data_IF_391485279182
#
_entry.id   IF_391485279182
#
_cell.length_a   1.000
_cell.length_b   1.000
_cell.length_c   1.000
_cell.angle_alpha   90.00
_cell.angle_beta   90.00
_cell.angle_gamma   90.00
#
_symmetry.space_group_name_H-M   'P 1'
#
loop_
_entity.id
_entity.type
_entity.pdbx_description
1 polymer ?
#
# COMPACT_ATOMS: atom_id res chain seq x y z
N UNK A 1 -62.47 -1.72 55.24
CA UNK A 1 -61.81 -0.54 56.09
C UNK A 1 -60.08 -0.19 54.90
N UNK A 2 -59.71 0.46 54.40
CA UNK A 2 -60.10 1.71 54.40
C UNK A 2 -59.23 2.51 55.05
N UNK A 3 -57.81 2.98 54.20
CA UNK A 3 -56.83 4.09 54.90
C UNK A 3 -55.72 3.77 54.09
N UNK A 4 -54.87 4.54 53.09
CA UNK A 4 -54.71 6.06 52.78
C UNK A 4 -54.17 6.63 52.34
N UNK A 5 -54.61 7.58 51.15
CA UNK A 5 -53.92 7.87 49.89
C UNK A 5 -52.97 9.11 50.48
N UNK A 6 -51.60 8.91 49.82
CA UNK A 6 -50.84 9.93 49.87
C UNK A 6 -50.10 10.69 48.47
N UNK A 7 -50.77 12.11 48.04
CA UNK A 7 -50.01 12.70 46.72
C UNK A 7 -48.67 12.79 46.54
N UNK A 8 -48.10 12.39 45.75
CA UNK A 8 -46.88 12.81 45.03
C UNK A 8 -47.26 13.36 43.83
N UNK A 9 -46.82 14.62 44.15
CA UNK A 9 -47.00 15.64 42.98
C UNK A 9 -45.81 15.29 41.72
N UNK A 10 -46.61 15.36 39.97
CA UNK A 10 -45.92 15.22 39.34
C UNK A 10 -45.82 16.73 38.27
N UNK A 11 -44.34 17.09 38.03
CA UNK A 11 -43.83 18.46 37.64
C UNK A 11 -44.79 19.03 36.04
N UNK A 12 -44.71 20.34 35.69
CA UNK A 12 -45.60 20.63 34.96
C UNK A 12 -44.76 20.28 32.91
N UNK A 13 -45.65 20.11 32.39
CA UNK A 13 -45.12 19.96 30.53
C UNK A 13 -44.04 21.10 30.60
N UNK A 14 -43.27 20.65 30.22
CA UNK A 14 -41.86 21.72 29.49
C UNK A 14 -42.35 22.24 28.39
N UNK A 15 -42.90 23.21 28.00
CA UNK A 15 -42.88 24.31 26.67
C UNK A 15 -41.82 24.05 26.42
N UNK A 16 -41.12 23.03 24.91
CA UNK A 16 -39.93 23.71 24.44
C UNK A 16 -40.68 24.50 23.08
N UNK A 17 -39.96 25.92 23.66
CA UNK A 17 -39.88 26.50 22.27
C UNK A 17 -40.36 26.08 21.10
N UNK A 18 -40.93 26.24 20.19
CA UNK A 18 -41.26 25.95 19.00
C UNK A 18 -41.03 27.19 18.37
N UNK A 19 -39.91 26.89 17.41
CA UNK A 19 -39.76 27.78 16.17
C UNK A 19 -40.42 27.78 15.20
N UNK A 20 -40.29 29.26 14.97
CA UNK A 20 -41.39 29.45 13.58
C UNK A 20 -40.50 29.25 11.79
N UNK A 21 -41.23 28.37 11.56
CA UNK A 21 -40.17 27.50 9.83
C UNK A 21 -40.22 28.85 8.91
N UNK A 22 -41.12 29.86 9.28
CA UNK A 22 -41.07 31.12 8.20
C UNK A 22 -40.11 31.97 8.48
N UNK A 23 -39.77 32.49 9.38
CA UNK A 23 -38.52 33.59 9.69
C UNK A 23 -37.39 32.87 10.93
N UNK A 24 -37.70 31.96 11.55
CA UNK A 24 -36.52 31.07 12.47
C UNK A 24 -36.48 31.84 13.87
N UNK A 25 -37.39 32.82 14.21
CA UNK A 25 -37.84 32.61 15.65
C UNK A 25 -38.53 31.99 16.48
N UNK A 26 -38.30 31.86 17.62
CA UNK A 26 -38.80 31.19 18.62
C UNK A 26 -40.07 32.02 19.44
N UNK A 27 -41.26 31.35 19.92
CA UNK A 27 -42.49 31.77 20.49
C UNK A 27 -43.86 31.96 19.88
N UNK A 28 -43.49 31.94 18.49
CA UNK A 28 -44.83 31.35 17.62
C UNK A 28 -44.44 30.21 16.45
N UNK A 29 -45.53 29.55 15.44
CA UNK A 29 -45.36 28.82 14.56
C UNK A 29 -45.60 29.92 13.02
N UNK A 30 -45.21 29.16 12.08
CA UNK A 30 -45.17 29.70 10.77
C UNK A 30 -46.59 30.76 10.30
N UNK A 31 -48.17 29.85 11.11
CA UNK A 31 -48.71 30.56 10.69
C UNK A 31 -49.86 31.94 11.10
N UNK A 32 -48.94 32.21 12.93
CA UNK A 32 -49.19 33.27 13.10
C UNK A 32 -47.68 34.16 12.75
N UNK A 33 -46.98 33.85 11.86
CA UNK A 33 -45.65 34.86 11.74
C UNK A 33 -46.56 36.43 11.40
N UNK A 34 -46.09 36.79 11.28
CA UNK A 34 -46.61 38.53 11.18
C UNK A 34 -45.58 38.87 9.94
N UNK A 35 -44.54 38.88 9.83
CA UNK A 35 -43.37 39.08 8.71
C UNK A 35 -43.88 39.18 7.29
N UNK A 36 -44.02 40.34 6.90
CA UNK A 36 -44.72 40.48 5.39
C UNK A 36 -43.57 39.82 4.61
N UNK A 37 -43.94 39.18 3.19
CA UNK A 37 -43.73 38.53 2.40
C UNK A 37 -43.13 39.04 1.29
N UNK A 38 -41.46 39.14 0.80
CA UNK A 38 -40.95 39.54 -0.05
C UNK A 38 -40.26 38.57 -1.11
N UNK A 39 -41.53 38.44 -2.35
CA UNK A 39 -40.13 37.92 -3.42
C UNK A 39 -38.93 38.74 -3.89
N UNK A 40 -38.84 38.12 -5.29
CA UNK A 40 -37.28 38.39 -5.52
C UNK A 40 -36.77 39.14 -6.96
N UNK A 41 -35.57 40.29 -6.78
CA UNK A 41 -35.58 41.41 -8.15
C UNK A 41 -33.61 40.60 -7.87
N UNK A 42 -33.26 40.53 -9.44
CA UNK A 42 -32.52 40.19 -9.99
C UNK A 42 -31.20 41.54 -9.45
N UNK A 43 -29.78 41.73 -9.32
CA UNK A 43 -29.26 42.74 -9.92
C UNK A 43 -27.77 42.13 -9.93
N UNK A 44 -27.20 41.83 -10.96
CA UNK A 44 -26.09 42.01 -11.29
C UNK A 44 -24.68 41.69 -10.89
N UNK A 45 -23.48 40.92 -10.56
CA UNK A 45 -21.88 40.81 -10.53
C UNK A 45 -21.37 41.83 -9.63
N UNK A 46 -21.19 41.27 -8.96
CA UNK A 46 -19.46 41.64 -8.32
C UNK A 46 -18.87 40.02 -7.21
N UNK A 47 -17.86 39.77 -7.84
CA UNK A 47 -17.37 38.23 -7.19
C UNK A 47 -16.78 37.80 -5.99
N UNK A 48 -17.33 36.39 -5.16
CA UNK A 48 -17.13 36.22 -4.33
C UNK A 48 -18.05 34.64 -4.08
N UNK A 49 -16.77 33.76 -4.55
CA UNK A 49 -16.66 32.50 -4.57
C UNK A 49 -17.45 31.69 -3.22
N UNK A 50 -18.53 31.94 -2.85
CA UNK A 50 -18.94 30.87 -1.37
C UNK A 50 -19.49 29.76 -2.40
N UNK A 51 -18.20 28.56 -2.10
CA UNK A 51 -17.94 26.82 -2.43
C UNK A 51 -19.54 26.64 -1.49
N UNK A 52 -20.25 25.97 -2.35
CA UNK A 52 -21.44 24.86 -1.76
C UNK A 52 -20.64 23.87 -0.81
N UNK A 53 -20.35 24.12 0.26
CA UNK A 53 -20.09 23.07 1.37
C UNK A 53 -20.92 22.07 1.70
N UNK A 54 -20.94 20.86 0.57
CA UNK A 54 -21.53 19.71 0.51
C UNK A 54 -20.50 18.71 2.21
N UNK A 55 -21.31 18.69 3.01
CA UNK A 55 -21.23 18.13 4.60
C UNK A 55 -20.02 16.84 4.22
N UNK A 56 -18.77 17.09 4.87
CA UNK A 56 -17.93 15.81 4.58
C UNK A 56 -18.34 14.70 4.88
N UNK A 57 -19.92 14.37 5.63
CA UNK A 57 -20.10 13.10 5.79
C UNK A 57 -20.84 12.45 4.88
N UNK A 58 -21.49 13.59 3.61
CA UNK A 58 -22.09 13.31 2.34
C UNK A 58 -20.62 12.74 1.22
N UNK A 59 -19.29 13.53 1.57
CA UNK A 59 -18.21 13.01 0.17
C UNK A 59 -17.94 12.38 1.37
N UNK A 60 -17.56 11.73 2.58
CA UNK A 60 -17.39 10.38 2.98
C UNK A 60 -18.13 9.30 2.84
N UNK A 61 -19.52 9.45 2.81
CA UNK A 61 -20.10 8.54 1.99
C UNK A 61 -20.51 7.93 0.62
N UNK A 62 -20.08 9.02 -0.43
CA UNK A 62 -19.70 8.75 -1.34
C UNK A 62 -18.55 8.24 -2.03
N UNK A 63 -17.33 8.67 -1.18
CA UNK A 63 -15.94 7.97 -1.06
C UNK A 63 -16.10 6.43 -0.54
N UNK A 64 -17.22 6.07 0.56
CA UNK A 64 -17.31 4.80 0.62
C UNK A 64 -17.80 3.56 -0.21
N UNK A 65 -18.68 4.44 -0.41
CA UNK A 65 -19.89 3.72 -1.65
C UNK A 65 -19.16 3.31 -2.97
N UNK A 66 -18.16 3.98 -3.11
CA UNK A 66 -17.60 3.64 -4.72
C UNK A 66 -16.56 2.58 -4.80
N UNK A 67 -16.84 1.54 -3.60
CA UNK A 67 -16.02 0.56 -3.21
C UNK A 67 -16.96 -0.79 -3.59
N UNK A 68 -17.87 -0.54 -3.76
CA UNK A 68 -19.36 -1.98 -3.39
C UNK A 68 -19.91 -1.38 -5.53
N UNK A 69 -19.55 -1.92 -6.52
CA UNK A 69 -20.17 -2.28 -7.19
C UNK A 69 -19.39 -4.11 -7.99
N UNK A 70 -20.41 -4.81 -7.93
CA UNK A 70 -20.09 -5.76 -8.57
C UNK A 70 -20.83 -6.00 -9.86
N UNK A 71 -20.31 -5.16 -11.05
CA UNK A 71 -21.05 -5.00 -12.41
C UNK A 71 -20.09 -5.42 -13.33
N UNK A 72 -20.29 -5.81 -14.28
CA UNK A 72 -19.68 -5.87 -15.60
C UNK A 72 -18.79 -4.84 -16.28
N UNK A 73 -17.83 -5.56 -16.92
CA UNK A 73 -16.65 -4.75 -17.25
C UNK A 73 -16.91 -3.77 -18.25
N UNK A 74 -17.32 -2.34 -17.99
CA UNK A 74 -17.12 -1.27 -18.89
C UNK A 74 -15.50 -0.67 -18.53
N UNK A 75 -15.18 -0.35 -19.97
CA UNK A 75 -13.27 -0.43 -19.62
C UNK A 75 -13.26 1.15 -19.09
N UNK A 76 -13.15 1.30 -17.89
CA UNK A 76 -12.61 2.58 -17.08
C UNK A 76 -11.63 3.04 -17.59
N UNK A 77 -11.67 3.84 -18.90
CA UNK A 77 -10.12 4.60 -19.07
C UNK A 77 -9.25 5.08 -18.71
N UNK A 78 -9.05 5.08 -16.99
CA UNK A 78 -8.80 5.79 -15.84
C UNK A 78 -7.78 4.65 -15.12
N UNK A 79 -8.81 3.38 -14.71
CA UNK A 79 -7.94 2.35 -14.48
C UNK A 79 -8.06 1.13 -14.69
N UNK A 80 -7.20 0.42 -14.99
CA UNK A 80 -6.82 -0.88 -15.27
C UNK A 80 -7.16 -1.78 -14.96
N UNK A 81 -6.92 -3.02 -15.12
CA UNK A 81 -7.39 -4.05 -14.57
C UNK A 81 -6.12 -4.62 -13.24
N UNK A 82 -6.64 -4.84 -12.38
CA UNK A 82 -5.01 -5.94 -10.86
C UNK A 82 -4.79 -6.95 -11.80
N UNK A 83 -3.31 -7.04 -11.87
CA UNK A 83 -3.08 -8.67 -12.21
C UNK A 83 -2.70 -9.33 -10.85
N UNK A 84 -3.89 -9.90 -10.64
CA UNK A 84 -4.17 -10.89 -9.12
C UNK A 84 -4.01 -12.49 -9.72
N UNK A 85 -3.01 -12.87 -9.12
CA UNK A 85 -3.10 -14.42 -9.09
C UNK A 85 -3.41 -15.28 -7.59
N UNK A 86 -4.09 -16.16 -7.91
CA UNK A 86 -3.86 -17.46 -6.57
C UNK A 86 -3.10 -17.97 -6.21
N UNK A 87 -2.18 -17.95 -5.11
CA UNK A 87 -1.14 -18.75 -4.51
C UNK A 87 -1.33 -19.22 -3.50
N UNK A 88 -0.42 -20.34 -2.85
CA UNK A 88 -1.21 -21.15 -2.06
C UNK A 88 0.15 -20.68 -1.20
N UNK A 89 0.26 -20.72 0.29
CA UNK A 89 1.34 -20.45 1.65
C UNK A 89 0.90 -20.58 2.63
N UNK A 90 1.40 -21.23 3.68
CA UNK A 90 1.03 -20.68 5.32
C UNK A 90 -0.24 -21.68 5.07
N UNK A 91 -0.38 -23.27 4.23
CA UNK A 91 -1.77 -23.60 4.61
C UNK A 91 -2.63 -23.09 3.75
N UNK A 92 -2.83 -21.40 3.24
CA UNK A 92 -4.23 -21.23 2.55
C UNK A 92 -3.97 -20.99 1.19
N UNK A 93 -5.18 -20.43 0.80
CA UNK A 93 -4.72 -19.63 -0.77
C UNK A 93 -4.67 -18.16 -0.42
N UNK A 94 -4.18 -17.65 -1.00
CA UNK A 94 -4.14 -15.63 -0.96
C UNK A 94 -3.90 -15.44 -2.26
N UNK A 95 -4.15 -13.66 -2.44
CA UNK A 95 -4.01 -13.32 -3.79
C UNK A 95 -2.58 -12.90 -3.71
N UNK A 96 -1.99 -12.87 -4.94
CA UNK A 96 -0.81 -11.82 -4.99
C UNK A 96 -0.90 -10.80 -6.54
N UNK A 97 -0.47 -9.87 -5.91
CA UNK A 97 -0.73 -9.03 -7.36
C UNK A 97 0.58 -9.16 -7.71
N UNK A 98 0.96 -9.04 -9.53
CA UNK A 98 1.92 -9.13 -9.98
C UNK A 98 2.22 -8.05 -10.05
N UNK A 99 3.54 -6.74 -9.63
CA UNK A 99 3.22 -5.61 -9.88
C UNK A 99 4.91 -5.23 -10.53
N UNK A 100 5.35 -4.76 -11.51
CA UNK A 100 6.14 -4.31 -11.77
C UNK A 100 6.54 -2.74 -11.68
N UNK A 101 6.01 -2.50 -10.96
CA UNK A 101 6.09 -1.20 -10.21
C UNK A 101 6.48 -0.63 -9.05
N UNK A 102 6.86 -2.36 -8.45
CA UNK A 102 7.19 -2.22 -7.15
C UNK A 102 8.76 -3.41 -7.15
N UNK A 103 9.60 -2.71 -6.34
CA UNK A 103 11.11 -3.00 -6.83
C UNK A 103 11.24 -4.07 -6.04
N UNK A 104 10.52 -4.40 -4.50
CA UNK A 104 10.53 -5.33 -4.17
C UNK A 104 9.19 -5.84 -3.46
N UNK A 105 8.88 -6.93 -3.48
CA UNK A 105 8.02 -8.08 -2.77
C UNK A 105 7.72 -7.95 -1.08
N UNK A 106 6.16 -7.35 -0.96
CA UNK A 106 5.56 -7.27 0.52
C UNK A 106 4.66 -8.35 0.76
N UNK A 107 5.01 -8.58 1.96
CA UNK A 107 3.81 -9.75 2.54
C UNK A 107 3.08 -9.27 3.56
N UNK A 108 1.78 -9.24 3.63
CA UNK A 108 1.10 -8.35 4.80
C UNK A 108 0.97 -9.19 6.08
N UNK A 109 1.12 -8.45 7.24
CA UNK A 109 1.26 -8.81 8.63
C UNK A 109 -0.03 -9.56 8.80
N UNK A 110 -1.21 -9.27 8.29
CA UNK A 110 -2.55 -9.83 8.28
C UNK A 110 -2.65 -11.37 8.00
N UNK A 111 -1.54 -11.33 6.58
CA UNK A 111 -1.64 -12.95 6.41
C UNK A 111 -1.09 -14.27 7.39
N UNK A 112 -0.34 -13.50 8.04
CA UNK A 112 0.57 -14.37 8.92
C UNK A 112 -0.32 -14.05 10.28
N UNK A 113 -0.82 -13.22 10.45
CA UNK A 113 -1.81 -12.84 11.69
C UNK A 113 -3.05 -15.00 11.62
N UNK A 114 -3.56 -14.19 10.01
CA UNK A 114 -4.68 -15.01 9.62
C UNK A 114 -4.06 -16.80 10.18
N UNK A 115 -2.96 -17.05 9.28
CA UNK A 115 -2.19 -18.05 8.99
C UNK A 115 -2.08 -18.88 10.98
N UNK A 116 -1.48 -17.69 11.38
CA UNK A 116 -1.66 -18.53 12.80
C UNK A 116 -2.91 -18.46 13.68
N UNK A 117 -3.87 -17.80 13.25
CA UNK A 117 -5.03 -17.78 13.94
C UNK A 117 -5.60 -19.20 13.28
N UNK A 118 -5.48 -19.53 12.37
CA UNK A 118 -5.80 -21.26 11.40
C UNK A 118 -4.90 -22.35 11.77
N UNK A 119 -4.04 -21.67 12.51
CA UNK A 119 -3.10 -23.13 13.16
C UNK A 119 -1.94 -23.48 12.34
N UNK A 120 -1.60 -22.81 11.78
CA UNK A 120 -0.72 -22.99 10.74
C UNK A 120 0.85 -22.89 11.76
N UNK A 121 1.90 -23.80 11.37
CA UNK A 121 2.90 -23.34 12.05
C UNK A 121 3.27 -23.14 10.83
N UNK A 122 4.04 -21.52 11.34
CA UNK A 122 4.30 -20.21 10.38
C UNK A 122 6.03 -20.55 9.86
N UNK A 123 6.77 -21.37 11.08
CA UNK A 123 8.22 -21.62 10.95
C UNK A 123 8.45 -22.63 9.91
N UNK A 124 7.89 -23.47 9.60
CA UNK A 124 7.77 -24.36 8.59
C UNK A 124 7.77 -23.81 7.16
N UNK A 125 7.31 -22.40 7.17
CA UNK A 125 7.42 -21.55 5.46
C UNK A 125 7.95 -20.49 5.91
N UNK A 126 8.38 -19.72 7.00
CA UNK A 126 9.14 -18.84 6.82
C UNK A 126 10.61 -18.77 7.40
N UNK A 127 11.35 -18.40 6.81
CA UNK A 127 12.88 -18.12 6.81
C UNK A 127 13.50 -16.70 6.94
N UNK A 128 13.75 -16.21 8.39
CA UNK A 128 13.88 -15.02 8.67
C UNK A 128 15.01 -14.31 8.12
N UNK A 129 15.77 -13.30 6.94
CA UNK A 129 16.78 -13.20 6.52
C UNK A 129 17.38 -11.77 7.56
N UNK A 130 18.51 -12.34 8.52
CA UNK A 130 18.73 -11.15 9.65
C UNK A 130 19.70 -10.50 9.07
N UNK A 131 19.59 -8.98 9.53
CA UNK A 131 20.66 -8.16 8.60
C UNK A 131 20.22 -6.97 7.23
N UNK A 132 19.28 -6.94 6.59
CA UNK A 132 18.61 -6.08 5.93
C UNK A 132 18.90 -4.61 6.61
N UNK A 133 20.09 -3.84 6.48
CA UNK A 133 20.15 -2.61 6.96
C UNK A 133 19.78 -1.77 6.56
N UNK A 134 18.73 -1.00 7.64
CA UNK A 134 17.75 -0.17 7.48
C UNK A 134 17.12 0.30 5.74
N UNK A 135 16.28 -0.34 5.21
CA UNK A 135 15.91 -0.45 4.34
C UNK A 135 14.83 0.30 4.31
N UNK A 136 14.51 1.56 3.48
CA UNK A 136 13.13 2.57 3.71
C UNK A 136 12.34 1.91 2.66
N UNK A 137 11.08 1.55 2.43
CA UNK A 137 10.31 1.08 1.50
C UNK A 137 9.41 2.13 1.73
N UNK A 138 8.81 2.75 0.51
CA UNK A 138 8.12 3.52 0.19
C UNK A 138 7.05 3.07 -0.40
N UNK A 139 5.28 3.41 -0.26
CA UNK A 139 4.50 3.23 -1.12
C UNK A 139 4.32 4.09 -2.66
N UNK A 140 3.01 3.71 -3.63
CA UNK A 140 3.43 4.74 -4.79
C UNK A 140 3.24 6.03 -4.57
N UNK A 141 2.91 6.61 -3.25
CA UNK A 141 2.06 7.87 -2.95
C UNK A 141 3.89 8.76 -2.56
N UNK A 142 4.50 7.75 -1.61
CA UNK A 142 5.65 8.29 -1.43
C UNK A 142 5.78 8.29 -0.01
N UNK A 143 4.99 8.01 0.32
CA UNK A 143 4.95 7.46 2.47
C UNK A 143 5.12 6.25 2.82
N UNK A 144 6.61 6.86 3.49
CA UNK A 144 7.11 5.51 3.99
C UNK A 144 6.56 4.33 4.94
N UNK A 145 6.42 3.28 4.39
CA UNK A 145 5.98 2.22 5.00
C UNK A 145 6.28 1.63 6.13
N UNK A 146 5.59 1.18 6.70
CA UNK A 146 6.24 0.18 8.37
C UNK A 146 6.51 -1.20 7.73
N UNK A 147 7.92 -1.14 8.06
CA UNK A 147 8.74 -2.85 7.57
C UNK A 147 9.16 -3.29 9.19
N UNK A 148 8.56 -4.63 9.55
CA UNK A 148 8.95 -5.57 10.42
C UNK A 148 9.61 -6.28 10.10
N UNK A 149 10.08 -7.05 9.00
CA UNK A 149 11.00 -8.18 9.25
C UNK A 149 11.18 -8.13 7.47
N UNK A 150 12.16 -9.16 7.31
CA UNK A 150 12.94 -9.20 5.79
C UNK A 150 12.98 -10.83 5.97
N UNK A 151 11.75 -11.67 5.12
CA UNK A 151 11.87 -12.85 5.38
C UNK A 151 12.04 -13.92 3.72
N UNK A 152 12.46 -14.91 3.85
CA UNK A 152 11.73 -15.79 2.44
C UNK A 152 10.77 -16.70 3.26
N UNK A 153 9.59 -16.05 2.22
CA UNK A 153 8.42 -17.19 2.43
C UNK A 153 8.40 -18.26 1.06
N UNK A 154 7.77 -19.85 1.76
CA UNK A 154 7.40 -20.36 0.72
C UNK A 154 6.05 -20.36 0.40
N UNK A 155 6.35 -20.09 -0.97
CA UNK A 155 4.82 -19.74 -1.75
C UNK A 155 4.80 -20.58 -2.66
N UNK A 156 3.82 -21.70 -2.95
CA UNK A 156 3.17 -22.15 -4.75
C UNK A 156 2.65 -21.52 -5.74
N UNK A 157 3.10 -21.43 -6.62
CA UNK A 157 2.28 -20.24 -7.75
C UNK A 157 3.04 -20.84 -9.36
N UNK A 158 2.30 -20.33 -9.89
CA UNK A 158 2.68 -21.65 -11.03
C UNK A 158 2.83 -23.01 -11.43
N UNK A 159 2.04 -23.90 -10.03
CA UNK A 159 2.86 -25.05 -10.23
C UNK A 159 4.40 -25.04 -9.39
N UNK A 160 5.10 -24.28 -9.29
CA UNK A 160 6.04 -24.38 -8.51
C UNK A 160 5.90 -24.00 -7.24
N UNK A 161 7.27 -24.88 -6.31
CA UNK A 161 7.08 -23.66 -4.80
C UNK A 161 8.11 -23.65 -4.52
N UNK A 162 8.66 -22.13 -4.38
CA UNK A 162 9.70 -21.22 -4.23
C UNK A 162 9.84 -20.76 -2.78
N UNK A 163 11.02 -20.15 -2.58
CA UNK A 163 11.49 -19.71 -1.48
C UNK A 163 11.36 -17.99 -1.50
N UNK A 164 10.06 -16.93 -1.38
CA UNK A 164 10.07 -15.70 -1.93
C UNK A 164 10.28 -14.76 -0.88
N UNK A 165 11.83 -14.13 -1.22
CA UNK A 165 12.61 -13.38 -0.75
C UNK A 165 11.08 -12.05 -0.63
N UNK A 166 11.13 -11.04 0.72
CA UNK A 166 9.62 -10.32 0.53
C UNK A 166 10.03 -9.55 2.19
N UNK A 167 9.48 -8.37 2.44
CA UNK A 167 9.72 -7.31 3.67
C UNK A 167 7.95 -7.88 4.10
N UNK A 168 8.14 -7.93 5.40
CA UNK A 168 6.81 -7.70 6.16
C UNK A 168 6.56 -6.57 6.33
N UNK A 169 4.97 -6.65 6.11
CA UNK A 169 4.41 -4.59 6.40
C UNK A 169 3.49 -4.80 6.77
N UNK A 170 3.01 -3.77 7.83
CA UNK A 170 1.97 -3.25 8.12
C UNK A 170 0.92 -2.51 7.34
N UNK A 171 0.19 -3.45 6.58
CA UNK A 171 -0.54 -3.18 5.16
C UNK A 171 -2.01 -3.54 5.84
N UNK A 172 -3.07 -2.98 5.69
CA UNK A 172 -4.44 -3.48 5.78
C UNK A 172 -4.63 -4.49 4.30
N UNK A 173 -4.00 -4.00 3.68
CA UNK A 173 -4.65 -4.85 2.15
C UNK A 173 -3.97 -6.61 2.52
N UNK A 174 -5.17 -7.72 2.42
CA UNK A 174 -4.90 -8.99 2.73
C UNK A 174 -4.16 -9.45 1.16
N UNK A 175 -3.33 -8.63 0.41
CA UNK A 175 -2.48 -9.00 -0.87
C UNK A 175 -1.08 -9.28 -0.93
N UNK A 176 -0.62 -10.44 -1.27
CA UNK A 176 0.74 -10.32 -1.34
C UNK A 176 1.62 -9.39 -2.74
N UNK A 177 2.17 -8.99 -2.53
CA UNK A 177 3.01 -7.62 -3.46
C UNK A 177 3.88 -8.37 -3.96
N UNK A 178 4.33 -9.56 -5.45
CA UNK A 178 5.32 -9.47 -6.23
C UNK A 178 6.17 -8.46 -6.64
N UNK A 179 7.23 -7.65 -6.56
CA UNK A 179 7.52 -7.11 -6.92
C UNK A 179 8.77 -7.66 -8.06
N UNK A 180 9.72 -6.51 -9.10
CA UNK A 180 10.44 -7.05 -9.28
C UNK A 180 11.59 -7.93 -8.84
N UNK A 181 12.03 -7.94 -8.28
CA UNK A 181 12.89 -9.20 -7.02
C UNK A 181 12.17 -10.72 -7.20
N UNK A 182 10.53 -10.83 -7.68
CA UNK A 182 10.12 -12.09 -7.82
C UNK A 182 9.98 -12.70 -8.96
N UNK A 183 9.64 -11.29 -9.48
CA UNK A 183 9.04 -11.36 -11.30
C UNK A 183 9.92 -12.25 -11.87
N UNK A 184 10.89 -11.37 -12.46
CA UNK A 184 11.97 -12.30 -12.93
C UNK A 184 12.28 -14.10 -12.62
N UNK A 185 12.60 -13.88 -11.23
CA UNK A 185 13.06 -15.19 -10.98
C UNK A 185 11.49 -16.17 -11.31
N UNK A 186 10.55 -16.13 -11.37
CA UNK A 186 9.25 -16.52 -11.49
C UNK A 186 9.33 -16.92 -12.97
N UNK A 187 10.00 -16.44 -13.90
CA UNK A 187 10.06 -16.76 -15.31
C UNK A 187 8.96 -15.74 -15.72
N UNK A 188 8.07 -14.71 -15.52
CA UNK A 188 7.30 -13.93 -15.44
C UNK A 188 8.38 -12.57 -16.93
N UNK A 189 7.84 -12.45 -17.73
CA UNK A 189 7.98 -11.56 -18.47
C UNK A 189 7.36 -10.44 -18.95
N UNK A 190 7.38 -9.00 -19.25
CA UNK A 190 6.75 -8.40 -19.82
C UNK A 190 6.96 -8.13 -21.47
N UNK A 191 6.70 -8.10 -22.00
CA UNK A 191 6.61 -7.92 -23.44
C UNK A 191 5.72 -6.82 -24.44
N UNK A 192 6.74 -6.33 -25.51
CA UNK A 192 6.40 -4.97 -25.91
C UNK A 192 5.60 -6.24 -27.28
N UNK A 193 3.79 -6.09 -27.40
CA UNK A 193 3.42 -7.00 -28.29
C UNK A 193 3.94 -7.25 -30.01
N UNK A 194 4.98 -6.02 -30.16
CA UNK A 194 5.84 -6.25 -31.94
C UNK A 194 7.11 -6.87 -31.67
N UNK A 195 7.94 -6.91 -30.34
CA UNK A 195 9.54 -7.29 -30.46
C UNK A 195 8.97 -8.30 -29.35
N UNK A 196 9.26 -8.93 -29.29
CA UNK A 196 9.66 -10.08 -28.03
C UNK A 196 11.02 -9.70 -26.79
N UNK A 197 10.87 -8.56 -26.83
CA UNK A 197 11.85 -8.05 -25.94
C UNK A 197 11.15 -7.85 -24.38
N UNK A 198 12.26 -8.44 -23.43
CA UNK A 198 11.52 -8.94 -22.26
C UNK A 198 11.98 -7.92 -21.32
N UNK A 199 10.87 -6.95 -21.14
CA UNK A 199 11.33 -5.77 -20.21
C UNK A 199 11.49 -5.59 -18.78
N UNK A 200 11.45 -7.23 -18.38
CA UNK A 200 12.04 -7.52 -16.75
C UNK A 200 13.32 -7.88 -16.93
N UNK A 201 13.86 -8.27 -17.91
CA UNK A 201 15.44 -8.24 -17.68
C UNK A 201 15.90 -7.07 -17.28
N UNK A 202 16.92 -6.95 -16.48
CA UNK A 202 18.22 -6.24 -16.14
C UNK A 202 19.09 -6.15 -17.30
N UNK A 203 19.48 -4.88 -18.26
CA UNK A 203 20.45 -4.32 -18.91
C UNK A 203 21.62 -4.49 -18.16
N UNK A 204 21.91 -5.22 -17.16
CA UNK A 204 23.29 -5.26 -16.72
C UNK A 204 24.12 -6.09 -17.76
N UNK A 205 24.69 -5.46 -18.63
CA UNK A 205 25.76 -6.34 -18.92
C UNK A 205 26.39 -6.96 -18.56
N UNK A 206 26.70 -8.29 -18.67
CA UNK A 206 27.49 -9.12 -18.14
C UNK A 206 29.09 -8.55 -17.68
N UNK A 207 29.15 -7.48 -17.62
CA UNK A 207 30.59 -6.91 -17.26
C UNK A 207 30.73 -7.89 -16.03
N UNK A 208 31.55 -8.96 -16.70
CA UNK A 208 32.51 -10.09 -15.33
C UNK A 208 33.02 -9.12 -14.53
N UNK A 209 32.91 -8.69 -13.68
CA UNK A 209 33.57 -7.81 -12.97
C UNK A 209 34.46 -8.85 -12.03
N UNK A 210 35.44 -9.12 -12.70
CA UNK A 210 36.41 -10.32 -11.90
C UNK A 210 36.59 -9.59 -10.52
N UNK A 211 36.70 -9.94 -9.96
CA UNK A 211 37.61 -9.68 -8.33
C UNK A 211 38.94 -9.62 -8.73
N UNK A 212 39.88 -8.37 -8.23
CA UNK A 212 40.86 -8.38 -8.04
C UNK A 212 41.36 -9.54 -6.94
N UNK A 213 42.16 -10.38 -7.24
CA UNK A 213 42.45 -10.99 -6.18
C UNK A 213 43.71 -10.87 -5.71
N UNK A 214 44.26 -10.85 -4.37
CA UNK A 214 45.82 -10.22 -4.13
C UNK A 214 46.47 -11.46 -4.23
N UNK A 215 47.61 -11.94 -5.50
CA UNK A 215 47.65 -13.27 -5.63
C UNK A 215 49.34 -13.13 -4.49
N UNK A 216 50.03 -12.46 -4.18
CA UNK A 216 51.37 -12.54 -3.61
C UNK A 216 51.53 -10.61 -3.25
N UNK A 217 51.29 -11.08 -1.72
CA UNK A 217 52.20 -10.11 -1.11
C UNK A 217 53.62 -9.83 -0.89
N UNK A 218 54.22 -8.67 -1.36
CA UNK A 218 55.60 -8.41 -1.20
C UNK A 218 56.37 -7.37 -0.47
N UNK A 219 57.10 -7.49 0.22
CA UNK A 219 57.87 -6.55 0.95
C UNK A 219 58.79 -6.07 0.08
N UNK A 220 59.12 -4.65 0.55
CA UNK A 220 59.87 -3.77 -0.65
C UNK A 220 60.53 -2.59 0.68
N UNK A 221 61.68 -2.92 0.89
CA UNK A 221 62.48 -1.55 1.72
C UNK A 221 62.34 -0.67 1.25
N UNK A 222 62.71 0.82 1.91
CA UNK A 222 63.00 1.85 1.59
C UNK A 222 64.32 1.92 0.63
N UNK A 223 63.74 2.82 -0.27
CA UNK A 223 65.00 2.88 -1.50
C UNK A 223 64.93 1.60 -2.33
N UNK A 224 64.60 0.41 -1.66
CA UNK A 224 64.67 -0.31 -2.81
C UNK A 224 63.64 -0.46 -4.28
N UNK A 225 64.09 -1.47 -4.66
CA UNK A 225 63.42 -1.59 -6.38
C UNK A 225 62.86 -2.54 -6.12
N UNK A 226 61.71 -3.44 -6.73
CA UNK A 226 61.31 -4.64 -6.82
C UNK A 226 60.48 -5.18 -8.40
N UNK A 227 60.95 -5.56 -9.00
CA UNK A 227 59.91 -6.01 -10.36
C UNK A 227 58.49 -7.13 -9.78
N UNK A 228 57.32 -6.96 -9.91
CA UNK A 228 56.24 -7.81 -9.55
C UNK A 228 55.34 -7.32 -10.69
N UNK A 229 55.31 -9.27 -11.31
CA UNK A 229 54.70 -9.61 -12.01
C UNK A 229 53.06 -9.85 -11.78
N UNK A 230 51.96 -8.69 -12.76
CA UNK A 230 50.61 -8.35 -12.62
C UNK A 230 49.79 -9.61 -13.22
N UNK A 231 49.05 -10.33 -12.84
CA UNK A 231 48.79 -10.99 -13.86
C UNK A 231 47.27 -10.71 -13.85
N UNK A 232 46.47 -10.17 -14.92
CA UNK A 232 44.80 -9.79 -14.52
C UNK A 232 44.23 -10.68 -16.51
N UNK A 233 42.97 -10.89 -15.62
CA UNK A 233 42.43 -12.14 -16.98
C UNK A 233 42.59 -11.63 -18.72
N UNK A 234 43.41 -10.97 -18.89
CA UNK A 234 43.66 -10.57 -20.49
C UNK A 234 45.14 -10.41 -20.53
N UNK A 235 46.04 -11.16 -19.64
CA UNK A 235 47.74 -10.91 -19.91
C UNK A 235 48.13 -10.61 -18.29
N UNK A 236 49.70 -11.39 -19.09
CA UNK A 236 50.67 -11.01 -17.97
C UNK A 236 51.61 -10.06 -18.08
N UNK A 237 51.74 -8.71 -17.49
CA UNK A 237 52.63 -7.76 -17.87
C UNK A 237 53.04 -7.48 -16.53
N UNK A 238 54.76 -7.06 -16.60
CA UNK A 238 55.37 -6.33 -15.93
C UNK A 238 55.44 -5.79 -15.38
N UNK A 239 55.58 -5.42 -14.42
CA UNK A 239 55.24 -3.47 -13.67
C UNK A 239 56.45 -3.31 -12.53
N UNK A 240 57.00 -2.11 -12.74
CA UNK A 240 58.29 -1.98 -11.76
C UNK A 240 57.58 -0.79 -10.62
N UNK A 241 57.80 -1.17 -9.43
CA UNK A 241 57.31 -0.78 -8.18
C UNK A 241 58.57 -0.27 -7.13
#
# INVERSE_FOLDING_TARGET
>A
MGNKGEIRRQPADVDVPKRCYQCGKFGHIAKDCRSKKYEPVNRVREENAQRETVSFSTALEEWLCATATTEESQEQEFVGRKLLVPVRTMNMTVQALLDTGSETSIAPLSLFKRAKDNGADLDAFVERVPRMTKVTIRDASGNKMEVLDSIRLVVNIFGRTEKLAMYVSRSPNDVLILGTNVLHRLALKLMQGQSPTNLLSNSSNEQTVYPAVVKKRIYVPPGGRKMVTVAYLQGNTDAIF
#
